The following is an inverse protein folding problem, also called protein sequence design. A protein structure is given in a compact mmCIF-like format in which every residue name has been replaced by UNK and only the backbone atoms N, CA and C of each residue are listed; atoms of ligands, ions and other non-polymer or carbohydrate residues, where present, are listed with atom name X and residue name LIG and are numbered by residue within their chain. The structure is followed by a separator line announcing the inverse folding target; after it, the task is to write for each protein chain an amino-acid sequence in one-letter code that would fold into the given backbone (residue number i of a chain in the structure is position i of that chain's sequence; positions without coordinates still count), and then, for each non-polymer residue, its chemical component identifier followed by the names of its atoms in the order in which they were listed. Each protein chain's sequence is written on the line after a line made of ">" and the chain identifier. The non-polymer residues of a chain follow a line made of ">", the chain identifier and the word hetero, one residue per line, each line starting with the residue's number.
data_IF_038043901348
#
_entry.id   IF_038043901348
#
_cell.length_a   1.000
_cell.length_b   1.000
_cell.length_c   1.000
_cell.angle_alpha   90.00
_cell.angle_beta   90.00
_cell.angle_gamma   90.00
#
_symmetry.space_group_name_H-M   'P 1'
#
loop_
_entity.id
_entity.type
_entity.pdbx_description
1 polymer ?
#
# COMPACT_ATOMS: atom_id res chain seq x y z
N UNK A 1 -8.57 11.52 -16.03
CA UNK A 1 -8.21 12.96 -15.27
C UNK A 1 -8.43 14.26 -15.89
N UNK A 2 -9.46 15.04 -15.32
CA UNK A 2 -9.61 16.09 -16.45
C UNK A 2 -9.97 17.04 -15.53
N UNK A 3 -9.19 17.39 -14.44
CA UNK A 3 -9.45 18.64 -13.34
C UNK A 3 -8.34 18.80 -12.64
N UNK A 4 -7.83 19.96 -11.88
CA UNK A 4 -6.46 19.92 -10.71
C UNK A 4 -7.43 18.77 -9.48
N UNK A 5 -8.65 19.01 -8.96
CA UNK A 5 -9.10 18.41 -7.71
C UNK A 5 -8.87 16.58 -7.94
N UNK A 6 -9.13 16.09 -9.36
CA UNK A 6 -8.93 14.80 -9.90
C UNK A 6 -7.01 14.75 -10.05
N UNK A 7 -6.54 15.52 -10.31
CA UNK A 7 -5.02 15.38 -10.58
C UNK A 7 -4.37 15.53 -9.11
N UNK A 8 -4.75 16.06 -8.02
CA UNK A 8 -3.93 16.12 -6.61
C UNK A 8 -4.72 14.65 -5.77
N UNK A 9 -5.77 14.63 -6.25
CA UNK A 9 -6.17 13.13 -5.62
C UNK A 9 -5.51 12.26 -5.83
N UNK A 10 -5.20 11.87 -7.61
CA UNK A 10 -4.32 11.01 -8.20
C UNK A 10 -2.88 11.03 -7.19
N UNK A 11 -2.26 12.05 -7.56
CA UNK A 11 -1.13 12.81 -6.89
C UNK A 11 -0.56 12.16 -5.59
N UNK A 12 -1.85 12.46 -4.55
CA UNK A 12 -1.95 11.70 -3.62
C UNK A 12 -1.76 10.15 -3.18
N UNK A 13 -2.34 9.25 -4.17
CA UNK A 13 -2.68 8.29 -3.97
C UNK A 13 -1.23 8.04 -4.79
N UNK A 14 -0.45 8.05 -6.13
CA UNK A 14 0.87 7.67 -6.58
C UNK A 14 2.20 8.37 -6.15
N UNK A 15 2.44 9.14 -5.20
CA UNK A 15 3.29 9.75 -4.09
C UNK A 15 3.57 8.39 -3.61
N UNK A 16 2.82 7.95 -2.52
CA UNK A 16 2.55 7.08 -1.55
C UNK A 16 3.00 5.76 -2.59
N UNK A 17 2.73 5.76 -3.38
CA UNK A 17 3.11 4.33 -3.95
C UNK A 17 4.71 4.64 -4.45
N UNK A 18 4.70 5.44 -4.90
CA UNK A 18 6.54 6.14 -5.12
C UNK A 18 7.30 5.78 -3.96
N UNK A 19 6.66 6.47 -2.73
CA UNK A 19 7.73 5.90 -1.35
C UNK A 19 7.84 4.77 -1.24
N UNK A 20 6.40 4.30 -1.26
CA UNK A 20 6.89 2.47 -1.11
C UNK A 20 7.46 2.09 -2.46
N UNK A 21 7.76 2.19 -3.20
CA UNK A 21 8.63 1.83 -4.33
C UNK A 21 10.07 2.41 -3.81
N UNK A 22 10.50 3.37 -3.96
CA UNK A 22 11.96 3.83 -3.10
C UNK A 22 12.07 2.96 -1.74
N UNK A 23 11.30 2.94 -1.12
CA UNK A 23 11.86 2.17 0.09
C UNK A 23 11.58 0.20 -0.06
N UNK A 24 11.11 0.06 -1.04
CA UNK A 24 11.13 -1.44 -1.21
C UNK A 24 12.55 -1.65 -1.39
N UNK A 25 12.97 -0.63 -2.52
CA UNK A 25 13.89 -1.21 -3.23
C UNK A 25 15.66 -0.69 -2.33
N UNK A 26 15.04 -0.44 -1.34
CA UNK A 26 16.96 0.79 -1.11
C UNK A 26 17.74 -0.83 -0.25
N UNK A 27 16.80 -1.61 0.11
CA UNK A 27 17.58 -3.07 0.72
C UNK A 27 18.44 -3.73 -0.75
N UNK A 28 18.08 -3.76 -2.09
CA UNK A 28 18.67 -4.03 -3.46
C UNK A 28 19.90 -2.97 -3.67
N UNK A 29 20.07 -1.91 -3.13
CA UNK A 29 21.21 -1.34 -3.38
C UNK A 29 22.77 -1.93 -2.64
N UNK A 30 23.39 -2.14 -2.96
CA UNK A 30 24.63 -2.54 -2.77
C UNK A 30 25.54 -1.41 -2.98
N UNK A 31 26.05 -0.32 -3.59
CA UNK A 31 26.58 0.40 -3.28
C UNK A 31 25.98 1.79 -2.19
N UNK A 32 27.02 2.04 -1.23
CA UNK A 32 26.73 2.89 0.05
C UNK A 32 26.56 4.15 -0.60
N UNK A 33 26.95 4.77 -1.81
CA UNK A 33 27.03 5.98 -2.09
C UNK A 33 25.67 6.21 -2.79
N UNK A 34 24.94 5.27 -4.08
CA UNK A 34 23.88 5.10 -4.11
C UNK A 34 22.73 4.63 -2.89
N UNK A 35 22.78 4.27 -2.16
CA UNK A 35 21.84 3.95 -1.26
C UNK A 35 21.79 5.74 -0.08
N UNK A 36 22.93 6.38 -0.12
CA UNK A 36 22.66 7.38 0.29
C UNK A 36 21.97 8.35 -0.41
N UNK A 37 22.21 8.45 -1.51
CA UNK A 37 22.04 9.06 -2.93
C UNK A 37 19.66 9.01 -2.95
N UNK A 38 19.73 7.70 -2.91
CA UNK A 38 18.26 7.22 -2.59
C UNK A 38 17.89 7.49 -1.28
N UNK A 39 18.10 7.33 -0.04
CA UNK A 39 17.70 7.73 1.07
C UNK A 39 17.34 9.52 1.05
N UNK A 40 18.23 10.23 0.03
CA UNK A 40 18.14 11.86 -0.02
C UNK A 40 16.56 11.96 -0.47
N UNK A 41 16.64 11.04 -1.50
CA UNK A 41 15.23 11.50 -2.54
C UNK A 41 13.98 10.81 -2.15
N UNK A 42 14.40 9.60 -1.48
CA UNK A 42 13.13 8.94 -0.01
C UNK A 42 12.50 10.64 0.55
N UNK A 43 13.62 10.73 1.27
CA UNK A 43 13.28 12.24 2.19
C UNK A 43 11.86 12.85 1.46
N UNK A 44 12.60 13.44 -0.04
CA UNK A 44 12.17 14.25 -0.64
C UNK A 44 10.45 14.17 -1.04
N UNK A 45 9.97 12.43 -1.51
CA UNK A 45 8.94 11.96 -1.69
C UNK A 45 7.94 11.79 -0.88
N UNK A 46 8.83 11.43 0.06
CA UNK A 46 7.70 11.47 1.67
C UNK A 46 7.31 12.77 2.35
N UNK A 47 8.33 13.99 1.49
CA UNK A 47 7.84 15.57 1.93
C UNK A 47 6.52 15.79 0.50
N UNK A 48 6.48 15.13 -0.53
CA UNK A 48 5.89 15.11 -1.57
C UNK A 48 4.10 14.43 -0.97
N UNK A 49 4.62 13.47 -0.71
CA UNK A 49 3.47 12.55 -0.39
C UNK A 49 2.68 13.89 1.02
N UNK A 50 3.27 13.96 1.88
CA UNK A 50 2.82 14.46 2.85
C UNK A 50 1.71 15.58 2.78
N UNK A 51 2.88 16.12 1.14
CA UNK A 51 2.07 18.04 1.24
C UNK A 51 0.86 18.05 0.38
N UNK A 52 0.65 16.53 -0.74
CA UNK A 52 -0.33 15.65 -1.37
C UNK A 52 -1.62 15.34 -0.42
N UNK A 53 -1.36 14.76 0.24
CA UNK A 53 -2.35 14.24 1.65
C UNK A 53 -2.55 15.67 1.89
N UNK A 54 -2.09 16.57 2.38
CA UNK A 54 -2.79 17.43 2.84
C UNK A 54 -3.75 18.55 1.62
N UNK A 55 -3.32 18.35 1.04
CA UNK A 55 -4.34 18.96 -0.60
C UNK A 55 -5.64 18.53 -0.36
N UNK A 56 -5.47 17.24 -0.01
CA UNK A 56 -6.67 16.30 -0.17
C UNK A 56 -7.80 16.49 1.04
N UNK A 57 -7.43 16.67 2.01
CA UNK A 57 -7.95 16.73 3.48
C UNK A 57 -7.25 15.40 4.19
N UNK A 58 -6.54 14.67 3.55
CA UNK A 58 -5.83 13.34 4.17
C UNK A 58 -4.81 14.29 5.48
N UNK A 59 -4.50 13.21 6.97
CA UNK A 59 -3.40 12.98 7.49
C UNK A 59 -2.15 13.31 6.72
N UNK A 60 -1.11 14.41 6.98
CA UNK A 60 0.06 14.47 6.14
C UNK A 60 1.27 13.10 6.69
N UNK A 61 1.04 13.49 8.00
CA UNK A 61 1.55 12.16 8.00
C UNK A 61 1.21 11.12 9.22
N UNK A 62 0.03 10.30 8.64
CA UNK A 62 -0.30 9.26 9.19
C UNK A 62 -0.14 8.49 9.51
N UNK A 63 0.97 8.04 8.22
CA UNK A 63 1.91 6.55 8.78
C UNK A 63 3.66 7.41 9.11
N UNK A 64 4.05 7.07 10.05
CA UNK A 64 5.62 7.76 9.88
C UNK A 64 6.49 6.58 9.74
N UNK A 65 6.39 5.46 9.38
CA UNK A 65 7.10 4.92 8.59
C UNK A 65 6.41 4.18 7.32
N UNK A 66 7.07 4.99 6.26
CA UNK A 66 5.83 4.47 4.61
C UNK A 66 6.68 2.87 4.59
N UNK A 67 5.27 2.44 4.22
CA UNK A 67 5.46 0.92 3.62
C UNK A 67 5.78 0.69 2.57
N UNK A 68 7.41 -0.43 2.88
CA UNK A 68 7.54 -0.99 1.00
C UNK A 68 7.42 -2.21 0.97
N UNK A 69 7.30 -1.91 -0.33
CA UNK A 69 6.50 -2.88 -1.68
C UNK A 69 7.49 -3.37 -2.87
N UNK A 70 7.38 -4.84 -2.86
CA UNK A 70 8.36 -5.04 -3.85
C UNK A 70 7.97 -4.75 -5.70
N UNK A 71 9.07 -5.13 -6.02
CA UNK A 71 8.49 -4.47 -7.72
C UNK A 71 7.48 -4.89 -8.14
N UNK A 72 7.16 -5.95 -8.31
CA UNK A 72 5.91 -6.98 -8.67
C UNK A 72 4.74 -6.29 -8.35
N UNK A 73 4.68 -5.82 -6.68
CA UNK A 73 3.31 -5.19 -6.23
C UNK A 73 3.53 -3.74 -6.43
N UNK A 74 4.42 -3.20 -6.99
CA UNK A 74 4.75 -1.54 -7.35
C UNK A 74 3.82 -1.47 -8.96
N UNK A 75 4.54 -2.52 -9.83
CA UNK A 75 3.98 -2.23 -10.79
C UNK A 75 2.65 -2.91 -11.57
N UNK A 76 2.39 -3.64 -10.56
CA UNK A 76 0.89 -4.06 -10.46
C UNK A 76 -0.31 -2.80 -10.15
N UNK A 77 0.10 -1.82 -9.67
CA UNK A 77 -0.26 -0.15 -9.48
C UNK A 77 0.16 0.18 -10.31
N UNK A 78 1.14 0.56 -10.08
CA UNK A 78 1.97 1.79 -11.89
C UNK A 78 1.48 1.68 -12.98
N UNK A 79 1.34 0.04 -13.61
CA UNK A 79 0.74 -0.41 -14.76
C UNK A 79 -0.49 0.54 -15.31
N UNK A 80 -1.37 0.09 -14.15
CA UNK A 80 -2.82 0.60 -14.64
C UNK A 80 -3.09 2.24 -14.91
N UNK A 81 -1.21 2.78 -14.88
CA UNK A 81 -1.56 4.41 -15.86
C UNK A 81 -0.24 4.76 -16.39
N UNK A 82 -0.10 3.10 -17.33
CA UNK A 82 0.47 3.38 -17.96
C UNK A 82 -0.03 2.98 -19.18
N UNK A 83 -0.22 3.96 -20.68
CA UNK A 83 -1.32 3.64 -21.66
C UNK A 83 -0.21 2.78 -22.49
N UNK A 84 1.40 3.72 -22.90
CA UNK A 84 1.98 2.71 -23.60
C UNK A 84 3.89 3.10 -23.03
N UNK A 85 4.41 2.13 -23.59
CA UNK A 85 6.04 2.09 -23.30
C UNK A 85 6.68 2.29 -24.72
N UNK A 86 7.24 3.11 -25.44
CA UNK A 86 8.08 3.47 -26.16
C UNK A 86 8.82 1.50 -26.62
N UNK A 87 8.55 1.01 -27.68
CA UNK A 87 8.76 -0.30 -28.18
C UNK A 87 10.10 -0.99 -28.22
N UNK A 88 10.85 0.17 -28.08
CA UNK A 88 12.57 -0.07 -28.11
C UNK A 88 12.85 -0.38 -26.66
N UNK A 89 11.89 -0.10 -25.45
CA UNK A 89 11.97 -0.21 -24.36
C UNK A 89 12.31 -1.33 -23.97
N UNK A 90 13.63 -2.13 -23.05
CA UNK A 90 13.70 -3.29 -22.12
C UNK A 90 12.52 -3.11 -21.72
N UNK A 91 12.15 -4.77 -21.94
CA UNK A 91 11.19 -5.60 -21.06
C UNK A 91 11.43 -5.45 -19.64
N UNK A 92 10.41 -4.94 -18.77
CA UNK A 92 10.64 -4.67 -16.86
C UNK A 92 10.77 -6.02 -16.96
N UNK A 93 11.80 -6.38 -15.78
CA UNK A 93 11.82 -7.81 -15.50
C UNK A 93 10.94 -7.75 -14.23
N UNK A 94 9.25 -7.91 -14.10
CA UNK A 94 7.90 -7.56 -13.90
C UNK A 94 7.10 -8.48 -14.06
N UNK A 95 6.34 -9.04 -13.12
CA UNK A 95 5.02 -9.69 -13.20
C UNK A 95 4.07 -8.91 -12.36
N UNK A 96 2.85 -8.50 -13.18
CA UNK A 96 1.56 -7.78 -12.42
C UNK A 96 1.03 -9.19 -11.86
N UNK A 97 0.47 -8.81 -10.34
CA UNK A 97 -0.38 -9.81 -9.63
C UNK A 97 -1.93 -9.36 -9.88
N UNK A 98 -2.17 -10.62 -10.41
CA UNK A 98 -4.21 -10.20 -10.48
C UNK A 98 -4.37 -9.39 -9.70
N UNK A 99 -5.27 -8.95 -10.14
CA UNK A 99 -6.01 -7.26 -9.33
C UNK A 99 -6.72 -7.70 -7.85
N UNK A 100 -6.49 -7.10 -7.24
CA UNK A 100 -7.69 -7.06 -6.05
C UNK A 100 -8.12 -5.37 -5.78
N UNK A 101 -9.75 -5.37 -5.70
CA UNK A 101 -10.40 -4.27 -5.39
C UNK A 101 -11.06 -4.27 -4.22
N UNK A 102 -10.79 -3.10 -3.46
CA UNK A 102 -11.41 -2.41 -2.44
C UNK A 102 -12.67 -2.27 -2.81
N UNK A 103 -13.66 -2.63 -1.89
CA UNK A 103 -15.12 -2.26 -2.42
C UNK A 103 -15.98 -1.44 -0.89
N UNK A 104 -15.48 -1.24 0.17
CA UNK A 104 -16.21 -0.77 1.12
C UNK A 104 -16.02 0.85 1.31
N UNK A 105 -15.16 1.34 0.23
CA UNK A 105 -14.65 2.66 0.41
C UNK A 105 -13.39 3.37 1.33
N UNK A 106 -12.83 4.63 0.50
CA UNK A 106 -12.46 5.54 1.57
C UNK A 106 -12.45 6.66 2.32
N UNK A 107 -11.72 7.02 3.00
CA UNK A 107 -11.13 6.25 4.01
C UNK A 107 -12.07 5.18 4.60
N UNK A 108 -11.09 3.73 5.51
CA UNK A 108 -11.39 3.38 6.58
C UNK A 108 -11.21 3.30 8.22
N UNK A 109 -11.47 2.51 8.59
CA UNK A 109 -10.93 2.91 10.23
C UNK A 109 -10.47 1.63 10.67
N UNK A 110 -9.22 1.21 11.90
CA UNK A 110 -8.75 0.37 11.95
C UNK A 110 -9.82 -0.62 13.23
N UNK A 111 -9.68 -1.45 12.46
CA UNK A 111 -10.62 -2.68 13.24
C UNK A 111 -12.58 -2.68 12.23
N UNK A 112 -12.25 -1.98 11.39
CA UNK A 112 -13.17 -1.96 10.43
C UNK A 112 -13.16 -3.31 9.31
N UNK A 113 -14.61 -3.42 9.02
CA UNK A 113 -14.68 -4.87 8.35
C UNK A 113 -14.21 -4.36 6.90
N UNK A 114 -13.53 -4.54 6.14
CA UNK A 114 -13.47 -4.20 4.81
C UNK A 114 -13.34 -5.31 3.38
N UNK A 115 -14.33 -5.50 2.31
CA UNK A 115 -14.23 -6.33 1.60
C UNK A 115 -13.95 -5.61 0.18
N UNK A 116 -13.18 -7.11 -0.27
CA UNK A 116 -12.32 -6.98 -1.45
C UNK A 116 -13.07 -7.42 -2.92
N UNK A 117 -12.69 -7.65 -3.82
CA UNK A 117 -13.17 -8.36 -5.19
C UNK A 117 -11.86 -8.87 -5.94
N UNK A 118 -11.97 -9.96 -6.59
CA UNK A 118 -10.43 -10.39 -7.65
C UNK A 118 -10.99 -11.64 -8.41
N UNK A 119 -10.53 -11.58 -9.55
CA UNK A 119 -10.69 -12.90 -10.93
C UNK A 119 -10.09 -13.82 -10.10
N UNK A 120 -8.89 -13.86 -8.60
CA UNK A 120 -8.17 -14.99 -8.71
C UNK A 120 -9.07 -16.03 -8.01
N UNK A 121 -8.56 -17.11 -8.60
CA UNK A 121 -9.06 -18.34 -7.50
C UNK A 121 -8.86 -18.56 -5.81
N UNK A 122 -9.76 -18.48 -5.29
CA UNK A 122 -10.43 -18.24 -3.79
C UNK A 122 -10.81 -19.85 -3.44
N UNK A 123 -9.53 -20.91 -3.72
CA UNK A 123 -9.67 -22.12 -3.06
C UNK A 123 -8.83 -22.30 -1.88
N UNK A 124 -9.36 -22.66 -1.12
CA UNK A 124 -8.94 -23.26 0.73
C UNK A 124 -8.52 -22.16 1.43
N UNK A 125 -7.76 -22.67 2.53
CA UNK A 125 -7.56 -21.51 3.54
C UNK A 125 -6.85 -19.92 3.01
N UNK A 126 -7.40 -19.17 2.83
CA UNK A 126 -6.45 -17.73 2.51
C UNK A 126 -6.56 -16.58 3.74
N UNK A 127 -6.13 -15.49 3.55
CA UNK A 127 -5.88 -14.73 4.18
C UNK A 127 -5.79 -13.72 3.34
N UNK A 128 -6.60 -12.60 4.13
CA UNK A 128 -6.03 -10.79 3.69
C UNK A 128 -4.48 -10.61 4.26
N UNK A 129 -3.64 -10.31 3.34
CA UNK A 129 -2.63 -9.77 4.41
C UNK A 129 -2.40 -8.03 4.37
N UNK A 130 -1.91 -7.52 5.16
CA UNK A 130 -2.27 -5.94 5.27
C UNK A 130 -0.74 -5.36 5.06
N UNK A 131 -0.59 -4.61 4.87
CA UNK A 131 1.09 -3.84 4.92
C UNK A 131 0.52 -2.48 5.01
N UNK A 132 1.06 -2.00 6.41
CA UNK A 132 1.05 -0.64 6.64
C UNK A 132 2.13 -0.37 7.71
N UNK A 133 3.18 0.62 7.23
CA UNK A 133 4.46 1.05 7.75
C UNK A 133 4.86 -0.30 7.46
N UNK A 134 5.79 -0.99 8.67
CA UNK A 134 6.68 -2.19 8.90
C UNK A 134 5.88 -2.85 9.64
N UNK A 135 4.83 -2.99 9.39
CA UNK A 135 3.94 -4.09 9.93
C UNK A 135 3.00 -4.89 8.74
N UNK A 136 3.28 -6.56 8.89
CA UNK A 136 3.09 -6.94 7.80
C UNK A 136 1.76 -7.85 8.51
N UNK A 137 0.78 -7.94 8.65
CA UNK A 137 -0.47 -8.37 9.29
C UNK A 137 -1.48 -9.50 8.16
N UNK A 138 -1.30 -10.69 8.64
CA UNK A 138 -2.11 -11.47 7.70
C UNK A 138 -3.39 -11.63 9.05
N UNK A 139 -4.69 -11.50 8.30
CA UNK A 139 -6.04 -11.75 8.94
C UNK A 139 -6.65 -12.84 8.20
N UNK A 140 -7.25 -13.77 8.97
CA UNK A 140 -8.13 -14.86 8.23
C UNK A 140 -9.43 -13.77 7.53
N UNK A 141 -9.56 -14.17 6.28
CA UNK A 141 -10.40 -14.12 5.13
C UNK A 141 -12.01 -14.65 5.00
N UNK A 142 -12.97 -14.21 5.15
CA UNK A 142 -14.00 -14.73 4.89
C UNK A 142 -14.88 -14.83 3.90
N UNK A 143 -15.40 -15.40 2.57
CA UNK A 143 -16.00 -15.25 1.64
C UNK A 143 -17.90 -15.04 1.90
N UNK A 144 -18.23 -13.99 1.56
CA UNK A 144 -19.33 -13.52 1.48
C UNK A 144 -20.06 -12.98 0.38
N UNK A 145 -21.36 -13.13 0.04
CA UNK A 145 -21.84 -12.79 -1.16
C UNK A 145 -20.21 -12.67 -2.09
N UNK A 146 -20.12 -13.42 -2.88
CA UNK A 146 -18.76 -13.27 -3.84
C UNK A 146 -17.63 -12.26 -3.37
N UNK A 147 -17.28 -11.43 -2.20
CA UNK A 147 -16.56 -10.83 -1.48
C UNK A 147 -15.80 -11.44 -0.78
N UNK A 148 -14.84 -10.99 -0.68
CA UNK A 148 -13.59 -11.14 0.04
C UNK A 148 -13.72 -10.57 1.58
N UNK A 149 -14.07 -10.60 2.55
CA UNK A 149 -14.19 -9.66 4.08
C UNK A 149 -13.12 -10.30 4.71
N UNK A 150 -12.08 -9.02 5.32
CA UNK A 150 -11.26 -9.10 6.45
C UNK A 150 -11.32 -7.39 7.01
N UNK A 151 -10.82 -7.51 8.15
CA UNK A 151 -10.71 -7.05 9.25
C UNK A 151 -9.48 -6.05 9.53
N UNK A 152 -9.75 -4.65 8.95
CA UNK A 152 -8.63 -3.77 8.81
C UNK A 152 -7.95 -3.94 10.28
N UNK A 153 -6.29 -4.28 10.25
CA UNK A 153 -5.39 -4.11 11.76
C UNK A 153 -5.46 -3.38 12.43
N UNK A 154 -5.76 -3.18 13.58
CA UNK A 154 -5.99 -1.89 14.86
C UNK A 154 -4.68 -0.86 14.30
N UNK A 155 -3.64 -1.54 14.46
CA UNK A 155 -2.00 -0.82 13.72
C UNK A 155 -1.99 -0.13 12.39
N UNK A 156 -3.11 -0.62 11.27
CA UNK A 156 -2.55 0.27 9.97
C UNK A 156 -3.16 1.57 10.30
N UNK A 157 -2.34 2.73 9.25
CA UNK A 157 -2.48 4.08 9.60
C UNK A 157 -2.34 4.34 8.22
N UNK A 158 -2.70 5.41 7.62
CA UNK A 158 -2.56 6.01 6.12
C UNK A 158 -2.96 5.13 4.78
N UNK A 159 -1.77 5.52 4.16
CA UNK A 159 -1.95 4.95 2.83
C UNK A 159 -1.16 3.39 3.17
N UNK A 160 -2.46 1.71 3.27
CA UNK A 160 -1.61 0.67 3.24
C UNK A 160 -2.13 0.06 2.55
N UNK A 161 -1.67 -1.22 2.57
CA UNK A 161 -1.69 -2.08 1.02
C UNK A 161 -2.44 -3.00 1.74
N UNK A 162 -3.53 -3.85 0.71
CA UNK A 162 -3.96 -5.52 1.07
C UNK A 162 -3.57 -6.43 0.25
N UNK A 163 -3.33 -7.48 0.54
CA UNK A 163 -3.13 -9.03 -0.60
C UNK A 163 -3.62 -9.83 -0.10
N UNK A 164 -4.38 -10.54 -1.06
CA UNK A 164 -4.83 -11.79 -0.45
C UNK A 164 -3.26 -13.08 -1.04
N UNK A 165 -3.43 -13.62 0.47
CA UNK A 165 -2.12 -14.83 0.38
C UNK A 165 -2.61 -16.15 1.08
N UNK A 166 -1.66 -17.40 0.02
CA UNK A 166 -1.99 -18.55 0.30
C UNK A 166 -1.51 -18.65 1.77
N UNK A 167 -0.33 -18.31 2.90
CA UNK A 167 -0.24 -18.13 4.29
C UNK A 167 -0.07 -17.22 4.96
N UNK A 168 -0.01 -17.31 6.23
CA UNK A 168 -0.19 -16.42 7.14
C UNK A 168 1.42 -15.93 7.98
N UNK A 169 2.32 -15.79 7.31
CA UNK A 169 3.40 -16.34 7.76
C UNK A 169 4.04 -14.95 8.75
N UNK A 170 3.96 -14.19 8.69
CA UNK A 170 4.11 -12.47 8.94
C UNK A 170 4.90 -12.14 8.10
N UNK A 171 5.42 -12.87 6.49
CA UNK A 171 6.42 -12.01 5.67
C UNK A 171 5.25 -12.24 4.25
N UNK A 172 5.68 -11.11 3.75
CA UNK A 172 5.22 -11.09 2.14
C UNK A 172 6.06 -11.69 0.95
N UNK A 173 5.59 -13.20 0.22
CA UNK A 173 6.88 -12.84 -0.74
C UNK A 173 5.86 -13.20 -1.96
N UNK A 174 6.25 -12.70 -3.30
CA UNK A 174 6.39 -13.18 -4.46
C UNK A 174 5.67 -14.11 -4.79
N UNK A 175 5.97 -15.54 -3.79
CA UNK A 175 5.01 -17.21 -4.27
C UNK A 175 3.71 -17.12 -3.38
N UNK A 176 3.73 -16.02 -2.37
CA UNK A 176 2.55 -16.16 -1.61
C UNK A 176 1.04 -15.54 -2.00
N UNK A 177 1.64 -14.34 -2.99
CA UNK A 177 0.53 -13.81 -3.42
C UNK A 177 -0.22 -14.00 -4.36
N UNK A 178 -1.44 -14.04 -3.78
CA UNK A 178 -2.65 -14.40 -5.09
C UNK A 178 -3.16 -13.08 -5.95
N UNK A 179 -3.80 -12.27 -5.37
CA UNK A 179 -4.05 -11.01 -6.06
C UNK A 179 -3.62 -10.01 -4.89
N UNK A 180 -3.55 -8.63 -5.36
CA UNK A 180 -2.87 -7.49 -4.81
C UNK A 180 -2.10 -6.62 -5.68
N UNK A 181 -1.71 -5.39 -5.03
CA UNK A 181 -2.13 -4.78 -3.95
C UNK A 181 -3.28 -4.13 -4.29
N UNK A 182 -4.29 -4.09 -3.27
CA UNK A 182 -5.36 -3.03 -3.14
C UNK A 182 -4.62 -1.87 -2.18
N UNK A 183 -5.14 -0.74 -2.59
CA UNK A 183 -4.58 0.93 -1.66
C UNK A 183 -5.76 1.14 -0.64
N UNK A 184 -5.60 1.25 0.46
CA UNK A 184 -6.50 1.78 1.61
C UNK A 184 -6.01 3.27 1.93
N UNK A 185 -6.69 3.62 2.30
CA UNK A 185 -6.67 4.90 3.10
C UNK A 185 -7.02 4.59 4.73
N UNK A 186 -6.00 4.23 5.42
CA UNK A 186 -6.72 4.27 7.13
C UNK A 186 -6.67 5.16 7.91
N UNK A 187 -7.96 6.01 8.34
CA UNK A 187 -7.68 6.63 9.13
C UNK A 187 -6.87 6.61 10.54
N UNK A 188 -6.12 7.10 10.59
CA UNK A 188 -4.34 6.70 11.78
C UNK A 188 -5.51 7.10 13.53
N UNK A 189 -5.46 6.13 14.61
CA UNK A 189 -6.23 6.23 15.57
C UNK A 189 -6.24 7.71 16.19
N UNK A 190 -6.93 7.89 16.86
CA UNK A 190 -6.69 9.36 17.71
C UNK A 190 -5.49 9.32 18.43
N UNK A 191 -4.43 10.19 18.47
CA UNK A 191 -3.87 10.79 19.90
C UNK A 191 -4.27 9.93 21.20
N UNK A 192 -3.88 9.89 21.81
CA UNK A 192 -4.36 8.75 23.66
C UNK A 192 -3.35 10.23 24.50
N UNK A 193 -3.73 10.97 25.15
CA UNK A 193 -3.64 12.04 25.88
C UNK A 193 -3.68 11.44 27.81
N UNK A 194 -2.39 11.03 28.19
CA UNK A 194 -2.42 10.19 29.51
C UNK A 194 -2.08 11.92 30.60
N UNK A 195 -2.83 12.09 30.94
CA UNK A 195 -2.92 13.46 32.11
C UNK A 195 -2.60 12.84 33.35
N UNK A 196 -2.43 11.70 33.20
CA UNK A 196 -1.76 11.20 35.10
C UNK A 196 -0.49 11.54 35.10
N UNK A 197 0.60 11.29 33.91
CA UNK A 197 2.21 11.48 33.75
C UNK A 197 2.21 12.80 34.57
N UNK A 198 2.66 12.17 35.57
CA UNK A 198 3.10 13.68 36.38
C UNK A 198 4.93 13.48 36.33
N UNK A 199 5.20 14.41 36.13
CA UNK A 199 6.73 14.54 35.67
C UNK A 199 7.90 14.86 36.62
#
# INVERSE_FOLDING_TARGET
>A
MTDPKSFVALASVVEGVGVSAYLGAAAGITSKAYLTAAGAILVTEALHQSATRNAVGEIPMANILATPLGLNAVYSIASQFIVSCPADNIPLPVKAYTALVENSGNPTAPGATVSFSTKAAMEGTKYVTFLSGLDIVAVPCTMRAWMIEAVVPMQASGQSYAFVTSSNDGNLTDSSIIAGPAILEVTPSSPTFDLSIKA
#
